data_IF_177245884625
#
_entry.id   IF_177245884625
#
_cell.length_a   1.000
_cell.length_b   1.000
_cell.length_c   1.000
_cell.angle_alpha   90.00
_cell.angle_beta   90.00
_cell.angle_gamma   90.00
#
_symmetry.space_group_name_H-M   'P 1'
#
loop_
_entity.id
_entity.type
_entity.pdbx_description
1 polymer ?
#
# COMPACT_ATOMS: atom_id res chain seq x y z
N UNK A 1 28.71 24.65 6.31
CA UNK A 1 28.31 24.31 7.96
C UNK A 1 29.28 24.16 8.61
N UNK A 2 28.91 24.47 9.77
CA UNK A 2 29.55 24.38 11.25
C UNK A 2 29.33 23.35 12.44
N UNK A 3 29.95 23.63 13.32
CA UNK A 3 29.43 22.38 14.40
C UNK A 3 29.31 23.50 15.51
N UNK A 4 28.42 23.16 16.92
CA UNK A 4 28.46 24.03 17.99
C UNK A 4 28.85 22.50 18.86
N UNK A 5 29.53 22.60 20.01
CA UNK A 5 29.96 21.66 20.69
C UNK A 5 28.80 21.91 22.15
N UNK A 6 28.34 20.91 22.41
CA UNK A 6 26.86 20.80 23.53
C UNK A 6 26.84 19.61 24.33
N UNK A 7 26.52 19.43 25.83
CA UNK A 7 26.56 18.47 26.47
C UNK A 7 26.54 16.74 25.54
N UNK A 8 25.23 16.74 25.12
CA UNK A 8 24.89 15.33 24.46
C UNK A 8 25.91 15.17 23.21
N UNK A 9 27.37 16.13 22.81
CA UNK A 9 27.97 16.06 21.48
C UNK A 9 28.07 17.13 20.66
N UNK A 10 28.72 17.00 19.64
CA UNK A 10 28.72 17.94 18.02
C UNK A 10 27.42 17.78 17.76
N UNK A 11 27.06 19.39 17.72
CA UNK A 11 25.30 19.58 17.01
C UNK A 11 25.89 20.03 15.53
N UNK A 12 25.74 20.05 14.20
CA UNK A 12 26.03 20.09 12.87
C UNK A 12 24.57 21.87 12.81
N UNK A 13 25.11 22.41 12.07
CA UNK A 13 24.38 23.38 11.28
C UNK A 13 24.88 23.73 10.43
N UNK A 14 23.59 24.07 9.30
CA UNK A 14 23.83 24.83 7.79
C UNK A 14 23.44 26.04 7.57
N UNK A 15 24.46 26.81 6.83
CA UNK A 15 24.43 27.96 6.59
C UNK A 15 23.43 28.22 5.34
N UNK A 16 22.11 29.12 5.77
CA UNK A 16 21.47 29.39 4.23
C UNK A 16 21.33 31.10 4.35
N UNK A 17 20.54 30.84 2.82
CA UNK A 17 20.68 32.74 2.99
C UNK A 17 20.33 34.00 3.88
N UNK A 18 18.90 32.94 4.68
CA UNK A 18 18.45 34.22 5.80
C UNK A 18 18.72 33.17 7.22
N UNK A 19 19.68 32.60 7.10
CA UNK A 19 19.95 32.54 8.55
C UNK A 19 20.58 31.16 8.72
N UNK A 20 20.41 30.26 9.81
CA UNK A 20 20.89 28.85 10.11
C UNK A 20 20.13 27.60 10.42
N UNK A 21 20.41 26.46 10.13
CA UNK A 21 19.23 25.06 10.05
C UNK A 21 19.92 24.06 10.99
N UNK A 22 19.70 23.21 11.98
CA UNK A 22 20.07 22.66 12.39
C UNK A 22 20.05 21.16 11.73
N UNK A 23 20.97 20.52 11.82
CA UNK A 23 21.24 19.36 10.59
C UNK A 23 21.68 17.89 11.48
N UNK A 24 21.33 16.62 11.03
CA UNK A 24 21.94 15.80 11.45
C UNK A 24 23.02 15.54 11.29
N UNK A 25 23.70 13.84 11.55
CA UNK A 25 25.12 13.99 11.39
C UNK A 25 24.66 13.32 9.96
N UNK A 26 24.05 12.15 9.44
CA UNK A 26 24.33 12.26 8.05
C UNK A 26 23.99 13.25 6.83
N UNK A 27 23.54 14.15 7.15
CA UNK A 27 23.01 15.31 6.60
C UNK A 27 24.18 16.06 6.61
N UNK A 28 24.83 16.65 7.40
CA UNK A 28 26.20 16.98 7.57
C UNK A 28 26.93 16.06 6.52
N UNK A 29 27.66 15.16 7.00
CA UNK A 29 28.40 14.71 5.70
C UNK A 29 28.09 14.34 4.53
N UNK A 30 26.73 14.57 4.27
CA UNK A 30 26.39 14.37 2.49
C UNK A 30 26.36 15.83 2.24
N UNK A 31 26.08 16.84 2.84
CA UNK A 31 26.27 17.94 2.74
C UNK A 31 27.65 18.39 2.05
N UNK A 32 28.42 17.95 3.05
CA UNK A 32 30.05 17.86 3.02
C UNK A 32 30.83 17.27 1.59
N UNK A 33 30.08 16.38 1.35
CA UNK A 33 30.75 15.14 0.42
C UNK A 33 29.90 16.02 -1.12
N UNK A 34 29.30 16.63 -1.10
CA UNK A 34 28.69 17.06 -2.61
C UNK A 34 29.10 18.85 -2.40
N UNK A 35 29.27 19.35 -1.14
CA UNK A 35 30.13 20.68 -1.71
C UNK A 35 30.88 21.22 -0.08
N UNK A 36 32.72 20.63 -0.14
CA UNK A 36 33.27 21.08 1.24
C UNK A 36 33.52 22.48 1.29
N UNK A 37 33.29 23.94 0.37
CA UNK A 37 33.91 25.25 0.05
C UNK A 37 35.10 25.07 0.79
N UNK A 38 35.66 24.28 0.61
CA UNK A 38 37.43 24.47 0.73
C UNK A 38 37.47 24.28 2.52
N UNK A 39 36.79 23.47 3.17
CA UNK A 39 36.73 23.16 4.40
C UNK A 39 37.02 22.07 4.77
N UNK A 40 38.38 21.44 5.58
CA UNK A 40 38.73 20.39 5.81
C UNK A 40 37.57 19.28 6.77
N UNK A 41 36.89 20.16 7.78
CA UNK A 41 36.42 20.02 8.34
C UNK A 41 35.37 20.91 8.99
N UNK A 42 33.99 21.11 9.45
CA UNK A 42 32.84 21.78 10.30
C UNK A 42 33.87 22.45 11.02
N UNK A 43 33.97 23.59 11.18
CA UNK A 43 34.57 24.91 11.79
C UNK A 43 33.45 24.86 13.13
N UNK A 44 34.44 24.55 14.62
CA UNK A 44 33.35 24.89 15.51
C UNK A 44 33.21 25.96 16.14
N UNK A 45 31.97 26.40 16.38
CA UNK A 45 31.54 27.88 16.79
C UNK A 45 30.74 28.10 18.42
N UNK A 46 31.57 29.17 18.77
CA UNK A 46 30.63 29.36 20.30
C UNK A 46 28.95 29.37 20.52
N UNK A 47 28.21 28.88 20.81
CA UNK A 47 26.82 29.45 21.16
C UNK A 47 26.66 30.89 21.21
N UNK A 48 27.05 31.57 21.89
CA UNK A 48 26.95 32.99 22.06
C UNK A 48 26.86 33.66 20.78
N UNK A 49 27.24 33.43 19.48
CA UNK A 49 27.83 33.46 17.82
C UNK A 49 26.35 33.75 17.73
N UNK A 50 25.74 32.15 17.94
CA UNK A 50 24.77 31.56 17.13
C UNK A 50 23.89 31.98 17.36
N UNK A 51 23.55 32.03 18.51
CA UNK A 51 22.31 32.64 19.49
C UNK A 51 21.57 34.19 18.57
N UNK A 52 21.94 34.56 17.86
CA UNK A 52 22.47 35.95 17.70
C UNK A 52 21.54 35.93 15.78
N UNK A 53 21.91 35.16 15.20
CA UNK A 53 21.36 34.63 14.00
C UNK A 53 20.11 33.71 13.89
N UNK A 54 19.08 34.09 12.88
CA UNK A 54 18.07 33.78 13.06
C UNK A 54 17.93 32.15 12.23
N UNK A 55 16.66 30.95 13.13
CA UNK A 55 16.67 29.83 13.25
C UNK A 55 15.78 29.34 11.64
N UNK A 56 16.21 28.14 11.17
CA UNK A 56 15.43 28.15 10.14
C UNK A 56 15.15 26.45 9.91
N UNK A 57 14.30 26.05 9.04
CA UNK A 57 14.18 24.77 9.19
C UNK A 57 15.06 23.90 7.31
N UNK A 58 15.82 23.24 7.66
CA UNK A 58 16.52 22.66 6.26
C UNK A 58 15.95 21.54 6.48
N UNK A 59 14.92 21.00 5.74
CA UNK A 59 13.99 19.91 5.30
C UNK A 59 14.64 18.50 4.36
N UNK A 60 16.09 18.08 5.15
CA UNK A 60 16.64 16.79 4.81
C UNK A 60 15.70 15.94 4.69
N UNK A 61 15.57 15.12 4.39
CA UNK A 61 15.05 13.59 4.08
C UNK A 61 15.96 12.82 4.35
N UNK A 62 17.16 12.86 5.01
CA UNK A 62 18.18 11.89 5.44
C UNK A 62 17.65 11.39 7.49
N UNK A 63 17.63 10.04 7.34
CA UNK A 63 17.79 9.44 8.65
C UNK A 63 18.71 10.21 9.75
N UNK A 64 18.30 10.49 10.99
CA UNK A 64 19.52 10.73 11.97
C UNK A 64 20.72 8.89 12.11
N UNK A 65 20.48 7.84 11.42
CA UNK A 65 20.99 7.00 11.46
C UNK A 65 21.49 6.28 10.60
N UNK A 66 22.44 5.70 10.18
CA UNK A 66 22.75 5.18 8.67
C UNK A 66 21.73 4.27 8.34
N UNK A 67 21.60 4.74 7.16
CA UNK A 67 21.04 3.31 6.22
C UNK A 67 21.36 1.96 6.30
N UNK A 68 20.52 1.39 7.07
CA UNK A 68 20.89 -0.24 6.62
C UNK A 68 19.99 -0.69 5.70
N UNK A 69 20.69 -1.23 4.27
CA UNK A 69 20.68 -1.94 3.24
C UNK A 69 20.12 -3.37 3.28
N UNK A 70 19.08 -3.29 3.32
CA UNK A 70 18.45 -4.57 3.30
C UNK A 70 19.13 -5.89 2.23
N UNK A 71 19.63 -6.88 2.36
CA UNK A 71 19.42 -8.34 1.69
C UNK A 71 18.52 -8.46 1.05
N UNK A 72 17.89 -8.84 -0.47
CA UNK A 72 16.93 -9.40 -0.80
C UNK A 72 16.79 -10.74 -0.70
N UNK A 73 17.79 -11.58 -1.10
CA UNK A 73 18.65 -12.50 -0.91
C UNK A 73 17.69 -13.44 0.54
N UNK A 74 17.87 -12.58 1.39
CA UNK A 74 17.70 -12.95 3.09
C UNK A 74 16.25 -12.89 3.10
N UNK A 75 16.16 -11.23 2.77
CA UNK A 75 14.63 -10.82 3.12
C UNK A 75 13.74 -10.79 0.81
N UNK A 76 13.28 -11.70 0.94
CA UNK A 76 12.88 -11.63 -0.57
C UNK A 76 11.76 -11.09 -0.46
N UNK A 77 10.84 -10.42 1.02
CA UNK A 77 9.44 -10.37 0.76
C UNK A 77 9.40 -8.76 0.95
N UNK A 78 8.72 -7.65 0.36
CA UNK A 78 8.60 -6.26 0.70
C UNK A 78 6.89 -6.33 0.10
N UNK A 79 6.71 -5.49 1.60
CA UNK A 79 4.64 -5.85 1.61
C UNK A 79 4.51 -4.00 1.99
N UNK A 80 4.04 -3.33 1.54
CA UNK A 80 3.14 -1.97 1.35
C UNK A 80 1.76 -2.52 2.30
N UNK A 81 1.63 -2.19 3.58
CA UNK A 81 0.48 -2.85 4.46
C UNK A 81 -0.14 -0.65 4.45
N UNK A 82 -2.08 -1.45 4.72
CA UNK A 82 -2.88 -0.14 4.63
C UNK A 82 -3.52 -1.09 5.69
N UNK A 83 -4.30 -0.42 6.71
CA UNK A 83 -5.13 -0.96 8.24
C UNK A 83 -6.00 0.75 8.16
N UNK A 84 -6.84 0.36 8.52
CA UNK A 84 -8.06 1.51 8.97
C UNK A 84 -9.26 1.06 10.10
N UNK A 85 -8.88 1.26 11.47
CA UNK A 85 -9.81 0.53 12.68
C UNK A 85 -11.30 1.39 12.19
N UNK A 86 -11.96 1.01 13.16
CA UNK A 86 -13.88 1.92 12.94
C UNK A 86 -13.02 2.94 13.83
N UNK A 87 -13.30 4.00 13.74
CA UNK A 87 -12.84 5.24 14.51
C UNK A 87 -12.31 6.24 13.99
N UNK A 88 -10.81 5.30 13.20
CA UNK A 88 -10.00 5.88 13.04
C UNK A 88 -10.27 7.31 12.17
N UNK A 89 -9.40 8.59 12.21
CA UNK A 89 -9.33 9.43 11.15
C UNK A 89 -9.06 9.71 10.08
N UNK A 90 -7.78 8.96 9.83
CA UNK A 90 -6.68 8.53 8.92
C UNK A 90 -6.35 7.11 8.81
N UNK A 91 -5.93 6.29 7.80
CA UNK A 91 -5.50 5.05 8.08
C UNK A 91 -4.12 4.97 8.13
N UNK A 92 -3.58 3.70 8.96
CA UNK A 92 -1.88 3.73 9.03
C UNK A 92 -1.27 2.70 7.57
N UNK A 93 -0.40 3.47 7.61
CA UNK A 93 0.42 2.69 6.59
C UNK A 93 1.72 2.24 6.53
N UNK A 94 1.96 1.25 6.69
CA UNK A 94 3.46 0.44 7.05
C UNK A 94 4.50 0.05 5.62
N UNK A 95 5.72 -0.05 5.45
CA UNK A 95 6.71 -1.14 4.93
C UNK A 95 6.79 -2.48 5.50
N UNK A 96 6.68 -3.27 5.21
CA UNK A 96 7.04 -4.44 6.04
C UNK A 96 8.51 -5.09 4.88
N UNK A 97 9.35 -5.87 5.50
CA UNK A 97 10.20 -6.61 4.65
C UNK A 97 10.76 -7.99 5.77
N UNK A 98 10.62 -8.84 4.69
CA UNK A 98 11.19 -10.26 5.45
C UNK A 98 11.36 -11.31 4.72
N UNK A 99 11.23 -12.74 5.31
CA UNK A 99 11.41 -14.21 4.24
C UNK A 99 10.33 -14.65 3.49
N UNK A 100 9.13 -14.45 4.56
CA UNK A 100 8.14 -14.72 3.60
C UNK A 100 6.48 -13.64 3.85
N UNK A 101 5.24 -14.09 3.17
CA UNK A 101 4.11 -13.22 3.44
C UNK A 101 3.65 -12.84 4.61
N UNK A 102 3.15 -11.89 5.34
CA UNK A 102 3.29 -11.98 6.81
C UNK A 102 2.00 -12.20 7.03
N UNK A 103 1.26 -13.50 6.78
CA UNK A 103 0.25 -13.82 6.88
C UNK A 103 0.72 -15.37 7.26
N UNK A 104 -0.56 -16.05 8.31
CA UNK A 104 -0.48 -17.36 8.95
C UNK A 104 -0.20 -18.70 8.28
N UNK A 105 0.56 -19.28 8.63
CA UNK A 105 1.42 -20.67 7.69
C UNK A 105 -0.16 -20.94 7.09
N UNK A 106 -1.15 -21.06 7.89
CA UNK A 106 -2.70 -21.90 7.10
C UNK A 106 -2.89 -21.52 5.99
N UNK A 107 -2.70 -20.25 5.85
CA UNK A 107 -3.43 -19.44 4.54
C UNK A 107 -2.57 -19.38 3.54
N UNK A 108 -1.13 -19.82 3.69
CA UNK A 108 0.08 -19.83 2.59
C UNK A 108 -0.27 -20.33 1.59
N UNK A 109 -1.31 -21.36 1.79
CA UNK A 109 -1.70 -22.14 0.35
C UNK A 109 -3.37 -22.10 0.08
N UNK A 110 -4.03 -20.70 0.28
CA UNK A 110 -5.03 -20.49 -0.07
C UNK A 110 -4.73 -19.24 -1.03
N UNK A 111 -3.94 -19.06 -1.64
CA UNK A 111 -3.42 -18.34 -2.59
C UNK A 111 -4.61 -18.29 -3.95
N UNK A 112 -5.43 -17.04 -4.10
CA UNK A 112 -5.81 -17.72 -5.68
C UNK A 112 -5.23 -16.44 -6.42
N UNK A 113 -4.52 -17.48 -7.75
CA UNK A 113 -4.17 -16.94 -8.54
C UNK A 113 -5.45 -15.73 -10.42
N UNK A 114 -5.71 -14.37 -9.84
CA UNK A 114 -6.60 -14.05 -10.43
C UNK A 114 -6.31 -14.48 -12.23
N UNK A 115 -7.33 -15.22 -12.98
CA UNK A 115 -7.52 -14.89 -14.10
C UNK A 115 -7.88 -13.82 -14.80
N UNK A 116 -6.73 -13.50 -15.69
CA UNK A 116 -6.30 -12.34 -16.51
C UNK A 116 -5.52 -11.40 -15.86
N UNK A 117 -5.64 -11.35 -14.13
CA UNK A 117 -5.08 -10.43 -13.33
C UNK A 117 -3.41 -10.81 -13.61
N UNK A 118 -2.39 -10.19 -12.72
CA UNK A 118 -1.01 -10.50 -12.29
C UNK A 118 -0.81 -10.51 -11.01
N UNK A 119 -1.97 -10.65 -10.11
CA UNK A 119 -1.90 -10.86 -8.30
C UNK A 119 -1.96 -12.26 -7.70
N UNK A 120 -1.35 -12.37 -6.96
CA UNK A 120 -2.13 -13.58 -6.13
C UNK A 120 -2.90 -13.42 -4.84
N UNK A 121 -4.27 -13.32 -5.32
CA UNK A 121 -4.88 -13.30 -3.64
C UNK A 121 -5.34 -13.88 -2.53
N UNK A 122 -4.89 -13.59 -1.24
CA UNK A 122 -5.08 -14.45 -0.04
C UNK A 122 -6.18 -13.33 0.34
N UNK A 123 -7.51 -13.73 0.54
CA UNK A 123 -8.24 -13.25 1.31
C UNK A 123 -9.80 -14.44 1.98
N UNK A 124 -9.73 -13.85 3.04
CA UNK A 124 -10.89 -14.88 4.11
C UNK A 124 -12.18 -14.32 3.51
N UNK A 125 -12.47 -14.43 2.50
CA UNK A 125 -14.33 -14.68 2.01
C UNK A 125 -14.74 -12.81 1.79
N UNK A 126 -16.06 -12.72 1.14
CA UNK A 126 -16.42 -11.55 0.47
C UNK A 126 -15.96 -10.67 1.66
N UNK A 127 -16.08 -8.83 0.64
CA UNK A 127 -15.48 -8.12 1.31
C UNK A 127 -16.49 -6.97 0.80
N UNK A 128 -17.47 -5.88 1.24
CA UNK A 128 -17.96 -5.47 0.92
C UNK A 128 -17.45 -3.76 1.22
N UNK A 129 -16.91 -3.05 0.37
CA UNK A 129 -15.86 -2.04 0.50
C UNK A 129 -15.87 -0.27 -0.13
N UNK A 130 -16.11 0.77 0.27
CA UNK A 130 -16.07 1.83 0.05
C UNK A 130 -14.39 2.11 -0.14
N UNK A 131 -14.69 3.50 -1.50
CA UNK A 131 -12.64 3.41 -1.77
C UNK A 131 -12.43 4.51 -1.12
N UNK A 132 -11.36 4.94 -0.62
CA UNK A 132 -10.42 5.58 -0.04
C UNK A 132 -9.61 6.20 -0.95
N UNK A 133 -9.74 7.50 -1.90
CA UNK A 133 -8.58 8.15 -2.04
C UNK A 133 -8.30 9.17 -2.25
N UNK A 134 -7.02 9.35 -2.04
CA UNK A 134 -6.30 10.66 -1.89
C UNK A 134 -6.70 11.86 -3.29
N UNK A 135 -6.83 11.12 -4.19
CA UNK A 135 -6.80 11.44 -5.57
C UNK A 135 -8.56 11.57 -5.53
N UNK A 136 -8.93 13.21 -5.79
CA UNK A 136 -10.53 13.37 -6.30
C UNK A 136 -11.67 12.83 -7.10
N UNK A 137 -10.23 12.69 -8.30
CA UNK A 137 -10.63 11.77 -8.94
C UNK A 137 -11.98 10.19 -9.28
N UNK A 138 -11.25 9.76 -8.33
CA UNK A 138 -11.38 8.26 -7.89
C UNK A 138 -13.02 8.47 -6.84
N UNK A 139 -13.67 8.81 -6.43
CA UNK A 139 -14.29 9.00 -5.86
C UNK A 139 -15.12 8.58 -5.05
N UNK A 140 -15.99 8.51 -3.89
CA UNK A 140 -16.19 6.98 -3.17
C UNK A 140 -17.17 6.08 -3.72
N UNK A 141 -16.56 5.80 -4.58
CA UNK A 141 -17.10 4.11 -5.29
C UNK A 141 -17.37 3.09 -4.18
N UNK A 142 -18.20 2.51 -4.05
CA UNK A 142 -18.14 1.26 -3.51
C UNK A 142 -18.26 -0.10 -4.51
N UNK A 143 -17.62 -1.11 -3.60
CA UNK A 143 -17.19 -2.72 -4.52
C UNK A 143 -17.66 -3.84 -3.62
N UNK A 144 -18.24 -4.79 -4.40
CA UNK A 144 -18.53 -5.50 -3.73
C UNK A 144 -16.98 -6.96 -4.35
N UNK A 145 -16.33 -7.30 -3.29
CA UNK A 145 -14.96 -8.25 -3.53
C UNK A 145 -15.27 -9.33 -3.71
N UNK A 146 -15.71 -10.22 -4.17
CA UNK A 146 -16.05 -11.79 -4.11
C UNK A 146 -14.75 -12.88 -3.06
N UNK A 147 -15.36 -14.07 -2.80
CA UNK A 147 -14.41 -14.73 -2.30
C UNK A 147 -13.17 -15.03 -3.02
N UNK A 148 -13.14 -15.01 -4.53
CA UNK A 148 -12.06 -15.28 -5.43
C UNK A 148 -11.40 -14.06 -5.92
N UNK A 149 -11.72 -12.87 -5.08
CA UNK A 149 -10.67 -11.67 -5.26
C UNK A 149 -11.77 -10.64 -6.24
N UNK A 150 -12.35 -10.96 -6.84
CA UNK A 150 -12.86 -10.33 -8.26
C UNK A 150 -13.84 -9.16 -7.17
N UNK A 151 -13.36 -8.05 -7.82
CA UNK A 151 -14.09 -6.89 -7.72
C UNK A 151 -15.49 -6.64 -8.40
N UNK A 152 -16.31 -5.92 -7.97
CA UNK A 152 -18.02 -5.67 -8.67
C UNK A 152 -18.35 -4.55 -8.33
N UNK A 153 -18.58 -3.52 -8.93
CA UNK A 153 -18.84 -2.08 -8.72
C UNK A 153 -19.99 -2.29 -8.49
N UNK A 154 -20.82 -1.44 -7.30
CA UNK A 154 -21.94 -1.57 -6.27
C UNK A 154 -22.45 0.06 -6.28
N UNK A 155 -23.59 0.33 -7.54
CA UNK A 155 -23.42 1.63 -8.28
C UNK A 155 -24.02 2.85 -6.99
N UNK A 156 -24.89 2.50 -5.61
CA UNK A 156 -25.52 2.93 -4.89
C UNK A 156 -26.09 2.57 -3.71
N UNK A 157 -26.27 3.04 -2.96
CA UNK A 157 -27.06 2.60 -1.15
C UNK A 157 -28.22 1.22 -1.63
N UNK A 158 -29.07 2.01 -2.75
CA UNK A 158 -30.28 1.02 -2.87
C UNK A 158 -29.90 -0.56 -3.26
N UNK A 159 -29.07 -0.15 -4.25
CA UNK A 159 -28.01 -1.55 -4.75
C UNK A 159 -27.66 -2.30 -3.83
N UNK A 160 -26.95 -1.44 -2.99
CA UNK A 160 -26.30 -2.22 -1.61
C UNK A 160 -27.32 -3.39 -0.96
N UNK A 161 -28.00 -2.56 -0.99
CA UNK A 161 -29.40 -3.11 0.26
C UNK A 161 -30.33 -3.94 -0.20
N UNK A 162 -30.54 -4.06 -1.88
CA UNK A 162 -30.76 -5.03 -2.33
C UNK A 162 -30.36 -6.63 -2.61
N UNK A 163 -29.10 -6.43 -2.46
CA UNK A 163 -27.86 -7.39 -2.23
C UNK A 163 -27.73 -7.74 -0.66
N UNK A 164 -28.03 -7.29 0.10
CA UNK A 164 -28.13 -7.68 1.90
C UNK A 164 -26.90 -7.63 1.93
N UNK A 165 -26.03 -6.46 1.65
CA UNK A 165 -24.29 -5.74 2.10
C UNK A 165 -25.47 -5.23 2.69
N UNK A 166 -23.95 -5.35 3.69
CA UNK A 166 -24.08 -4.20 5.10
C UNK A 166 -23.18 -3.00 5.05
N UNK A 167 -22.65 -2.17 6.11
CA UNK A 167 -22.22 -1.45 5.81
C UNK A 167 -20.89 -1.41 5.49
N UNK A 168 -20.29 -0.31 4.39
CA UNK A 168 -18.92 -0.80 3.52
C UNK A 168 -18.11 -0.23 4.83
N UNK A 169 -16.61 -1.13 4.16
CA UNK A 169 -14.89 -0.96 5.07
C UNK A 169 -14.50 -0.20 3.98
N UNK A 170 -13.83 0.84 4.36
CA UNK A 170 -13.09 1.87 3.98
C UNK A 170 -11.62 0.73 3.32
N UNK A 171 -11.14 0.90 1.99
CA UNK A 171 -9.74 0.67 1.57
C UNK A 171 -9.67 1.84 0.57
N UNK A 172 -8.19 1.22 0.36
CA UNK A 172 -7.49 2.09 -0.35
C UNK A 172 -7.31 1.39 -2.04
N UNK A 173 -7.55 2.63 -2.64
CA UNK A 173 -7.40 2.50 -4.77
C UNK A 173 -6.36 1.39 -4.98
N UNK A 174 -5.27 2.00 -4.45
CA UNK A 174 -4.25 1.64 -4.80
C UNK A 174 -3.84 -0.30 -4.97
N UNK A 175 -4.97 -0.60 -3.38
CA UNK A 175 -5.06 -2.41 -3.64
C UNK A 175 -5.98 -2.67 -4.42
N UNK A 176 -6.79 -2.41 -4.49
CA UNK A 176 -8.25 -2.42 -4.95
C UNK A 176 -7.99 -2.49 -6.75
N UNK A 177 -7.52 -1.74 -7.23
CA UNK A 177 -7.29 -1.45 -8.59
C UNK A 177 -6.82 -2.77 -9.25
N UNK A 178 -5.56 -3.35 -8.41
CA UNK A 178 -4.95 -4.69 -8.99
C UNK A 178 -6.12 -5.78 -8.72
N UNK A 179 -7.31 -5.66 -8.44
CA UNK A 179 -7.87 -6.87 -8.41
C UNK A 179 -8.63 -6.87 -9.63
N UNK A 180 -9.10 -8.10 -10.56
CA UNK A 180 -9.49 -8.27 -11.74
C UNK A 180 -11.09 -7.51 -11.31
N UNK A 181 -11.31 -7.22 -12.45
CA UNK A 181 -13.03 -6.17 -12.66
C UNK A 181 -13.79 -7.00 -13.28
N UNK A 182 -14.98 -6.96 -12.70
CA UNK A 182 -15.85 -7.98 -13.25
C UNK A 182 -16.77 -6.83 -13.36
N UNK A 183 -18.37 -6.62 -13.79
CA UNK A 183 -19.88 -6.20 -14.20
C UNK A 183 -20.23 -5.69 -12.76
N UNK A 184 -20.56 -4.37 -13.27
CA UNK A 184 -21.28 -3.56 -12.20
C UNK A 184 -22.85 -4.37 -11.58
N UNK A 185 -23.21 -4.51 -10.76
CA UNK A 185 -24.20 -5.49 -9.61
C UNK A 185 -25.31 -3.83 -10.33
N UNK A 186 -25.85 -3.75 -11.00
CA UNK A 186 -27.15 -2.76 -11.16
C UNK A 186 -28.64 -3.62 -11.41
N UNK A 187 -29.39 -3.15 -11.18
CA UNK A 187 -30.76 -3.35 -11.68
C UNK A 187 -30.90 -3.53 -13.19
N UNK A 188 -30.48 -2.48 -13.98
CA UNK A 188 -30.44 -2.53 -15.29
C UNK A 188 -29.82 -3.23 -15.95
N UNK A 189 -28.05 -3.71 -15.07
CA UNK A 189 -27.64 -4.63 -16.12
C UNK A 189 -28.09 -5.75 -15.70
N UNK A 190 -29.16 -6.06 -14.53
CA UNK A 190 -29.47 -7.71 -14.38
C UNK A 190 -31.14 -7.69 -15.00
N UNK A 191 -31.93 -6.93 -15.72
CA UNK A 191 -32.56 -6.74 -16.53
C UNK A 191 -32.02 -7.03 -18.09
N UNK A 192 -31.06 -6.90 -18.31
CA UNK A 192 -30.55 -7.23 -19.90
C UNK A 192 -30.74 -8.74 -19.93
N UNK A 193 -31.80 -9.45 -21.07
CA UNK A 193 -31.62 -10.69 -21.35
C UNK A 193 -30.36 -10.95 -21.96
N UNK A 194 -29.98 -12.35 -20.94
CA UNK A 194 -28.30 -12.82 -21.61
C UNK A 194 -28.52 -14.25 -22.17
N UNK A 195 -28.51 -14.30 -23.43
CA UNK A 195 -28.14 -15.56 -24.13
C UNK A 195 -27.19 -16.09 -24.05
N UNK A 196 -27.55 -16.99 -22.97
CA UNK A 196 -26.12 -18.20 -22.41
C UNK A 196 -26.25 -19.17 -23.88
N UNK A 197 -25.12 -19.55 -24.11
CA UNK A 197 -24.11 -20.15 -25.47
C UNK A 197 -25.00 -21.09 -26.17
N UNK A 198 -25.53 -21.43 -27.39
CA UNK A 198 -26.17 -22.39 -28.29
C UNK A 198 -25.61 -24.15 -27.55
N UNK A 199 -26.37 -24.62 -27.42
CA UNK A 199 -25.71 -26.20 -27.43
C UNK A 199 -24.81 -26.63 -28.28
N UNK A 200 -23.85 -27.52 -27.80
CA UNK A 200 -22.73 -27.70 -28.83
C UNK A 200 -23.14 -28.95 -29.58
N UNK A 201 -22.76 -28.19 -30.84
CA UNK A 201 -23.56 -28.92 -32.44
C UNK A 201 -22.75 -30.39 -32.50
N UNK A 202 -21.53 -30.69 -31.76
CA UNK A 202 -21.19 -31.77 -31.54
C UNK A 202 -20.43 -32.32 -30.26
N UNK A 203 -21.99 -32.85 -29.28
CA UNK A 203 -21.92 -33.37 -28.29
C UNK A 203 -20.83 -34.79 -27.88
N UNK A 204 -20.09 -35.23 -27.75
CA UNK A 204 -19.38 -36.20 -27.53
C UNK A 204 -20.21 -37.46 -26.56
N UNK A 205 -20.69 -38.57 -26.88
CA UNK A 205 -21.29 -39.76 -26.39
C UNK A 205 -20.34 -40.14 -25.18
N UNK A 206 -20.90 -39.97 -23.74
CA UNK A 206 -20.65 -40.94 -23.00
C UNK A 206 -21.23 -41.75 -22.68
N UNK A 207 -19.89 -43.05 -22.85
CA UNK A 207 -19.95 -44.76 -22.62
C UNK A 207 -21.40 -44.57 -21.22
N UNK A 208 -22.66 -45.55 -22.15
CA UNK A 208 -23.55 -46.01 -21.14
C UNK A 208 -22.57 -46.99 -20.21
N UNK A 209 -22.90 -46.43 -18.74
CA UNK A 209 -22.18 -47.32 -17.66
C UNK A 209 -23.23 -47.98 -17.67
N UNK A 210 -22.94 -49.47 -17.76
CA UNK A 210 -23.77 -50.73 -18.06
C UNK A 210 -24.70 -50.65 -16.51
N UNK A 211 -25.77 -50.60 -16.41
CA UNK A 211 -26.77 -50.85 -15.40
C UNK A 211 -26.23 -52.33 -14.34
N UNK A 212 -25.75 -51.76 -13.51
CA UNK A 212 -25.67 -52.87 -12.24
C UNK A 212 -26.60 -53.66 -12.31
N UNK A 213 -25.82 -55.25 -12.67
CA UNK A 213 -26.93 -56.81 -12.29
C UNK A 213 -26.60 -56.85 -10.87
N UNK A 214 -27.39 -57.18 -10.35
CA UNK A 214 -27.03 -57.09 -8.15
C UNK A 214 -27.52 -58.85 -8.41
N UNK A 215 -25.90 -59.37 -7.78
CA UNK A 215 -25.45 -59.92 -7.13
C UNK A 215 -23.88 -60.17 -6.47
#
# INVERSE_FOLDING_TARGET
MFQIHTDKGPQYYVVLTDGIAAVNGTTAAALRATQSHGLVAPPAVVPSLVVRIPERVYASPLPNETLNLMSRPDDPVLCWEWERSAGDQAPNTTVLTGRHLPIPPSAMKTGLKQIQGRSTVYIDGGKFIQLQSPDPRYGESMYYIDPEGVRYGVPDADAAKALGLGMPKTAPWEIVRLLVDGPVLSKDAALLEHETLPSDPNPRKVPAGTPGAPQ
#
